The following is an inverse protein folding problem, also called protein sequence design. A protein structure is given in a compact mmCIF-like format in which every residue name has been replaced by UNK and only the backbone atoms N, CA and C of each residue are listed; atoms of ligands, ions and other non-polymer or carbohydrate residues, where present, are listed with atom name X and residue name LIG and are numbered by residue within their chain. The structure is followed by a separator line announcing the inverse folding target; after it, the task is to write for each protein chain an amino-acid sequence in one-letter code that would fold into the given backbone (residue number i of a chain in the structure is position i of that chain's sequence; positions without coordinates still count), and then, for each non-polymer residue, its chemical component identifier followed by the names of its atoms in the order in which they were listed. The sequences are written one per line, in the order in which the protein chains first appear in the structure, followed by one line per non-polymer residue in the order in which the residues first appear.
data_IF_436991937493
#
_entry.id   IF_436991937493
#
_cell.length_a   1.000
_cell.length_b   1.000
_cell.length_c   1.000
_cell.angle_alpha   90.00
_cell.angle_beta   90.00
_cell.angle_gamma   90.00
#
_symmetry.space_group_name_H-M   'P 1'
#
loop_
_entity.id
_entity.type
_entity.pdbx_description
1 polymer ?
#
# COMPACT_ATOMS: atom_id res chain seq x y z
N UNK A 1 -29.01 -12.72 -31.93
CA UNK A 1 -28.69 -11.75 -32.73
C UNK A 1 -28.28 -10.88 -30.92
N UNK A 2 -27.41 -10.71 -30.18
CA UNK A 2 -25.67 -10.39 -29.83
C UNK A 2 -25.61 -11.10 -29.18
N UNK A 3 -24.46 -12.30 -29.05
CA UNK A 3 -23.94 -12.05 -27.41
C UNK A 3 -22.41 -11.85 -27.73
N UNK A 4 -21.98 -10.65 -27.72
CA UNK A 4 -20.59 -10.24 -27.40
C UNK A 4 -20.65 -9.16 -26.40
N UNK A 5 -19.67 -9.68 -24.97
CA UNK A 5 -19.62 -9.03 -24.06
C UNK A 5 -18.58 -9.06 -23.31
N UNK A 6 -17.45 -9.78 -23.55
CA UNK A 6 -16.44 -9.18 -22.49
C UNK A 6 -15.32 -10.82 -22.21
N UNK A 7 -15.31 -11.28 -22.87
CA UNK A 7 -13.95 -12.50 -22.92
C UNK A 7 -12.60 -11.47 -22.45
N UNK A 8 -12.85 -11.82 -20.68
CA UNK A 8 -11.48 -11.14 -20.47
C UNK A 8 -10.34 -12.18 -20.84
N UNK A 9 -9.43 -11.87 -21.71
CA UNK A 9 -8.65 -12.54 -22.30
C UNK A 9 -7.26 -12.68 -21.22
N UNK A 10 -7.51 -13.97 -19.99
CA UNK A 10 -6.58 -14.33 -19.28
C UNK A 10 -4.96 -14.85 -20.53
N UNK A 11 -4.50 -13.87 -20.43
CA UNK A 11 -3.58 -14.16 -20.97
C UNK A 11 -2.35 -15.42 -19.82
N UNK A 12 -2.61 -16.20 -19.79
CA UNK A 12 -1.91 -17.55 -19.29
C UNK A 12 -0.67 -17.78 -20.53
N UNK A 13 0.52 -17.05 -19.85
CA UNK A 13 1.82 -17.20 -20.28
C UNK A 13 2.59 -18.08 -18.99
N UNK A 14 3.45 -18.61 -19.66
CA UNK A 14 4.45 -19.66 -18.78
C UNK A 14 4.69 -18.44 -17.48
N UNK A 15 4.77 -18.83 -15.84
CA UNK A 15 4.29 -18.55 -14.92
C UNK A 15 5.78 -17.61 -14.81
N UNK A 16 5.70 -16.25 -14.66
CA UNK A 16 7.05 -16.10 -14.85
C UNK A 16 8.10 -15.60 -13.39
N UNK A 17 8.54 -15.66 -13.30
CA UNK A 17 9.29 -16.05 -11.93
C UNK A 17 9.37 -14.83 -11.19
N UNK A 18 8.78 -15.25 -9.82
CA UNK A 18 9.04 -13.78 -9.32
C UNK A 18 9.56 -12.55 -9.09
N UNK A 19 9.37 -11.70 -8.90
CA UNK A 19 10.55 -10.31 -8.61
C UNK A 19 11.31 -10.90 -6.82
N UNK A 20 10.16 -10.84 -6.25
CA UNK A 20 10.42 -10.87 -5.03
C UNK A 20 9.71 -12.81 -4.42
N UNK A 21 10.80 -12.94 -3.86
CA UNK A 21 10.38 -14.10 -2.81
C UNK A 21 11.32 -14.78 -1.78
N UNK A 22 10.66 -13.87 -0.74
CA UNK A 22 11.33 -14.21 0.69
C UNK A 22 10.50 -14.56 1.66
N UNK A 23 11.27 -15.73 2.88
CA UNK A 23 10.43 -16.38 3.61
C UNK A 23 11.16 -16.06 5.16
N UNK A 24 10.62 -15.70 5.87
CA UNK A 24 11.13 -16.08 7.25
C UNK A 24 11.82 -14.67 7.69
N UNK A 25 11.27 -13.52 6.91
CA UNK A 25 12.29 -12.54 7.06
C UNK A 25 12.02 -11.62 8.53
N UNK A 26 13.28 -11.59 9.20
CA UNK A 26 12.91 -11.14 10.72
C UNK A 26 14.17 -9.80 10.58
N UNK A 27 13.74 -8.69 11.68
CA UNK A 27 14.36 -7.78 11.62
C UNK A 27 14.25 -7.25 12.96
N UNK A 28 15.23 -7.13 14.14
CA UNK A 28 15.45 -6.73 14.89
C UNK A 28 16.37 -5.06 15.23
N UNK A 29 16.04 -4.37 16.26
CA UNK A 29 16.35 -2.98 16.70
C UNK A 29 16.24 -2.62 18.10
N UNK A 30 17.48 -2.81 18.63
CA UNK A 30 17.64 -2.68 20.24
C UNK A 30 16.89 -4.17 21.05
N UNK A 31 17.02 -5.22 20.72
CA UNK A 31 16.13 -6.31 20.56
C UNK A 31 14.42 -6.24 20.47
N UNK A 32 13.95 -5.36 20.07
CA UNK A 32 13.06 -5.26 19.41
C UNK A 32 12.59 -5.62 18.00
N UNK A 33 11.60 -6.76 17.71
CA UNK A 33 11.27 -6.88 16.68
C UNK A 33 10.38 -5.86 15.49
N UNK A 34 11.02 -5.54 14.35
CA UNK A 34 10.44 -4.61 13.76
C UNK A 34 9.49 -5.37 12.64
N UNK A 35 10.30 -6.54 12.37
CA UNK A 35 9.42 -7.57 10.90
C UNK A 35 9.89 -8.70 11.71
N UNK A 36 9.21 -9.28 11.65
CA UNK A 36 9.09 -11.40 12.33
C UNK A 36 8.45 -12.11 11.09
N UNK A 37 9.35 -12.85 10.95
CA UNK A 37 8.75 -13.75 9.96
C UNK A 37 8.07 -13.68 8.98
N UNK A 38 8.76 -12.30 8.31
CA UNK A 38 7.48 -12.00 7.16
C UNK A 38 7.84 -12.74 5.83
N UNK A 39 6.46 -13.60 4.95
CA UNK A 39 6.87 -14.50 4.12
C UNK A 39 5.87 -13.66 2.87
N UNK A 40 6.58 -13.07 1.64
CA UNK A 40 5.83 -12.07 0.39
C UNK A 40 6.82 -12.67 -0.63
N UNK A 41 5.11 -12.92 -1.95
CA UNK A 41 5.51 -12.56 -2.82
C UNK A 41 5.38 -11.62 -3.72
N UNK A 42 6.21 -11.61 -5.17
CA UNK A 42 5.53 -10.22 -6.02
C UNK A 42 5.71 -10.65 -7.45
N UNK A 43 4.86 -10.49 -8.71
CA UNK A 43 5.05 -11.19 -9.78
C UNK A 43 5.27 -10.06 -10.48
N UNK A 44 6.06 -10.03 -11.78
CA UNK A 44 5.75 -8.79 -12.83
C UNK A 44 4.08 -8.68 -12.82
N UNK A 45 3.70 -7.41 -13.57
CA UNK A 45 3.00 -6.67 -13.22
C UNK A 45 1.81 -6.35 -12.42
N UNK A 46 2.56 -6.91 -10.95
CA UNK A 46 1.43 -6.81 -10.00
C UNK A 46 1.82 -5.14 -9.02
N UNK A 47 0.60 -4.98 -8.43
CA UNK A 47 0.97 -4.02 -7.25
C UNK A 47 0.28 -4.27 -6.29
N UNK A 48 1.42 -5.02 -4.89
CA UNK A 48 0.92 -5.09 -3.60
C UNK A 48 0.93 -3.93 -2.61
N UNK A 49 0.11 -3.64 -2.14
CA UNK A 49 -0.02 -2.67 -1.07
C UNK A 49 0.55 -3.19 0.26
N UNK A 50 1.04 -3.00 1.14
CA UNK A 50 1.67 -3.16 2.31
C UNK A 50 0.96 -1.81 3.25
N UNK A 51 0.10 -2.49 3.84
CA UNK A 51 -1.01 -1.68 4.96
C UNK A 51 -1.19 -2.35 5.85
N UNK A 52 -0.97 -0.79 6.89
CA UNK A 52 -1.11 -1.29 8.53
C UNK A 52 -0.25 0.37 9.05
N UNK A 53 -0.43 0.10 10.67
CA UNK A 53 -0.86 1.70 11.41
C UNK A 53 0.97 1.96 10.84
N UNK A 54 1.04 2.80 11.70
CA UNK A 54 2.62 3.64 12.44
C UNK A 54 3.43 2.60 12.99
N UNK A 55 4.51 2.72 12.65
CA UNK A 55 5.78 1.01 13.50
C UNK A 55 5.36 0.41 13.05
N UNK A 56 4.02 -0.57 11.95
CA UNK A 56 3.77 -1.96 11.64
C UNK A 56 5.12 -2.83 11.06
N UNK A 57 6.36 -2.04 10.73
CA UNK A 57 7.51 -2.85 9.66
C UNK A 57 6.92 -2.43 8.16
N UNK A 58 6.61 -1.97 7.75
CA UNK A 58 6.17 -1.47 6.27
C UNK A 58 7.85 -0.81 5.96
N UNK A 59 8.16 0.60 6.47
CA UNK A 59 9.34 0.94 5.60
C UNK A 59 10.66 0.24 6.50
N UNK A 60 10.55 -0.77 7.41
CA UNK A 60 11.34 -1.44 7.54
C UNK A 60 11.97 -2.68 6.35
N UNK A 61 10.03 -3.49 5.69
CA UNK A 61 10.21 -4.20 4.82
C UNK A 61 10.33 -3.78 3.60
N UNK A 62 10.13 -2.74 3.02
CA UNK A 62 10.52 -2.16 1.64
C UNK A 62 12.42 -1.99 1.60
N UNK A 63 13.08 -1.09 3.08
CA UNK A 63 14.50 -1.18 2.65
C UNK A 63 15.10 -2.43 2.77
N UNK A 64 14.89 -3.41 3.28
CA UNK A 64 15.02 -5.05 3.27
C UNK A 64 15.20 -5.53 1.98
N UNK A 65 13.71 -5.20 1.21
CA UNK A 65 13.56 -6.08 -0.24
C UNK A 65 14.86 -4.56 -0.95
N UNK A 66 14.40 -3.66 -0.83
CA UNK A 66 15.30 -2.68 -1.45
C UNK A 66 16.96 -2.70 -1.47
N UNK A 67 17.16 -3.76 -0.54
CA UNK A 67 18.85 -3.74 -0.07
C UNK A 67 19.50 -2.73 0.65
N UNK A 68 18.42 -1.99 1.23
CA UNK A 68 19.24 -0.70 1.70
C UNK A 68 19.21 -1.21 3.56
N UNK A 69 18.55 -2.36 3.94
CA UNK A 69 19.02 -2.64 5.31
C UNK A 69 18.91 -4.25 5.39
N UNK A 70 19.96 -4.84 6.09
CA UNK A 70 19.99 -6.16 5.94
C UNK A 70 19.08 -6.96 7.27
N UNK A 71 18.09 -7.89 6.54
CA UNK A 71 17.79 -8.64 8.10
C UNK A 71 18.32 -9.36 8.86
N UNK A 72 18.15 -9.50 9.71
CA UNK A 72 19.16 -10.64 10.50
C UNK A 72 18.40 -12.11 10.70
N UNK A 73 17.39 -12.38 9.75
CA UNK A 73 17.31 -13.84 9.79
C UNK A 73 16.03 -13.92 8.27
N UNK A 74 15.77 -15.02 7.96
CA UNK A 74 15.17 -15.02 6.75
C UNK A 74 16.29 -15.97 5.37
N UNK A 75 15.67 -15.93 4.14
CA UNK A 75 16.15 -16.39 2.98
C UNK A 75 15.17 -15.66 2.09
N UNK A 76 15.71 -15.78 0.49
CA UNK A 76 14.90 -15.43 -0.56
C UNK A 76 15.50 -15.24 -1.42
N UNK A 77 14.84 -14.39 -2.36
CA UNK A 77 15.44 -13.47 -3.50
C UNK A 77 15.05 -12.23 -3.94
N UNK A 78 15.45 -11.56 -4.44
CA UNK A 78 14.98 -10.09 -4.90
C UNK A 78 15.34 -9.62 -6.53
N UNK A 79 15.27 -9.84 -7.34
CA UNK A 79 15.05 -9.84 -8.56
C UNK A 79 16.28 -11.02 -9.12
N UNK A 80 15.77 -12.07 -8.34
CA UNK A 80 16.92 -13.07 -8.82
C UNK A 80 17.91 -13.12 -7.98
N UNK A 81 18.50 -11.46 -7.25
CA UNK A 81 20.00 -11.91 -6.42
C UNK A 81 19.05 -12.16 -5.06
N UNK A 82 20.19 -12.96 -4.02
CA UNK A 82 19.97 -13.38 -2.78
C UNK A 82 19.63 -12.63 -1.65
N UNK A 83 18.86 -12.22 -0.67
CA UNK A 83 18.33 -11.26 -0.02
C UNK A 83 19.67 -10.89 1.55
N UNK A 84 20.31 -12.41 1.39
CA UNK A 84 21.55 -11.61 2.28
C UNK A 84 23.08 -11.20 1.63
N UNK A 85 23.16 -11.92 0.45
CA UNK A 85 24.37 -11.46 -0.26
C UNK A 85 24.37 -10.21 -1.24
N UNK A 86 22.98 -10.19 -2.22
CA UNK A 86 23.07 -9.48 -3.30
C UNK A 86 22.58 -8.47 -3.00
N UNK A 87 22.36 -7.60 -2.09
CA UNK A 87 21.98 -6.21 -1.69
C UNK A 87 22.61 -4.99 -2.62
N UNK A 88 24.08 -5.03 -2.81
CA UNK A 88 24.21 -4.04 -3.84
C UNK A 88 23.82 -4.23 -5.34
N UNK A 89 23.73 -5.37 -5.55
CA UNK A 89 23.12 -5.52 -7.28
C UNK A 89 21.15 -5.48 -7.16
N UNK A 90 20.71 -5.61 -6.19
CA UNK A 90 19.11 -5.45 -5.73
C UNK A 90 19.45 -3.56 -5.94
N UNK A 91 19.75 -3.00 -5.05
CA UNK A 91 20.16 -1.43 -5.38
C UNK A 91 20.03 -0.85 -6.04
N UNK A 92 21.13 -1.35 -7.30
CA UNK A 92 20.92 -0.85 -8.64
C UNK A 92 19.84 -1.16 -9.40
N UNK A 93 19.13 -1.84 -8.64
CA UNK A 93 17.82 -2.31 -9.83
C UNK A 93 16.68 -2.05 -9.92
N UNK A 94 16.40 -1.57 -8.16
CA UNK A 94 15.40 -1.15 -7.58
C UNK A 94 14.99 0.21 -8.05
N UNK A 95 13.61 0.67 -8.21
CA UNK A 95 13.09 2.35 -7.89
C UNK A 95 12.81 2.36 -6.57
N UNK A 96 13.65 2.97 -5.52
CA UNK A 96 12.68 3.09 -4.56
C UNK A 96 12.57 4.69 -4.08
N UNK A 97 11.51 5.08 -3.45
CA UNK A 97 10.58 6.29 -3.00
C UNK A 97 10.82 6.10 -1.32
N UNK A 98 11.45 6.92 -1.00
CA UNK A 98 11.20 7.32 0.47
C UNK A 98 10.16 7.88 1.41
N UNK A 99 9.43 7.43 2.49
CA UNK A 99 8.97 8.49 2.83
C UNK A 99 8.87 9.83 2.98
N UNK A 100 10.17 10.35 3.36
CA UNK A 100 10.79 11.56 3.51
C UNK A 100 11.48 12.06 1.79
N UNK A 101 11.29 12.93 2.07
CA UNK A 101 11.72 13.92 0.64
C UNK A 101 12.95 13.75 0.70
N UNK A 102 13.64 12.62 -0.46
CA UNK A 102 14.90 12.25 -0.82
C UNK A 102 15.95 13.40 -2.22
N UNK A 103 15.42 14.74 -2.13
CA UNK A 103 15.34 15.38 -3.36
C UNK A 103 17.02 16.13 -2.64
N UNK A 104 17.84 16.34 -3.73
CA UNK A 104 18.99 17.68 -3.71
C UNK A 104 17.90 19.10 -3.46
N UNK A 105 17.48 19.78 -2.35
CA UNK A 105 17.02 21.03 -2.35
C UNK A 105 17.43 22.25 -3.05
N UNK A 106 18.60 22.13 -3.16
CA UNK A 106 19.74 22.85 -3.81
C UNK A 106 19.26 22.98 -5.23
N UNK A 107 19.57 21.44 -5.78
CA UNK A 107 19.57 21.38 -7.27
C UNK A 107 18.08 21.57 -8.09
N UNK A 108 17.64 21.86 -9.64
CA UNK A 108 16.99 22.14 -9.92
C UNK A 108 16.38 20.94 -10.06
N UNK A 109 14.76 20.73 -10.84
CA UNK A 109 14.34 19.57 -11.03
C UNK A 109 14.74 18.55 -12.12
N UNK A 110 15.51 19.27 -13.23
CA UNK A 110 16.15 18.79 -14.43
C UNK A 110 17.46 17.81 -13.98
N UNK A 111 18.52 18.83 -12.99
CA UNK A 111 19.60 18.54 -12.39
C UNK A 111 19.39 17.05 -11.42
N UNK A 112 18.41 17.42 -10.74
CA UNK A 112 17.90 15.98 -9.50
C UNK A 112 17.70 14.36 -10.41
N UNK A 113 17.14 14.84 -11.58
CA UNK A 113 16.92 14.01 -12.26
C UNK A 113 18.00 13.39 -13.43
N UNK A 114 18.82 14.11 -13.89
CA UNK A 114 19.95 13.89 -14.31
C UNK A 114 21.23 13.26 -13.88
N UNK A 115 21.28 13.79 -12.39
CA UNK A 115 21.77 12.80 -11.47
C UNK A 115 21.48 11.52 -11.06
N UNK A 116 20.29 11.53 -11.04
CA UNK A 116 19.45 10.05 -10.96
C UNK A 116 19.74 9.28 -12.12
N UNK A 117 19.59 9.51 -13.24
CA UNK A 117 19.64 8.67 -14.17
C UNK A 117 21.87 8.35 -14.32
N UNK A 118 22.34 9.46 -14.15
CA UNK A 118 23.61 9.20 -13.66
C UNK A 118 24.02 8.22 -12.79
N UNK A 119 23.67 8.22 -11.81
CA UNK A 119 23.85 7.26 -10.51
C UNK A 119 23.36 5.88 -10.95
N UNK A 120 21.93 5.50 -12.12
CA UNK A 120 21.56 4.18 -12.36
C UNK A 120 22.93 4.07 -13.39
N UNK A 121 23.52 5.09 -14.23
CA UNK A 121 24.06 4.32 -15.06
C UNK A 121 23.64 4.26 -17.00
N UNK A 122 22.49 5.37 -16.57
CA UNK A 122 22.23 5.39 -17.84
C UNK A 122 22.70 6.31 -18.91
N UNK A 123 22.83 5.50 -20.30
CA UNK A 123 23.44 6.66 -21.38
C UNK A 123 22.53 7.57 -21.96
N UNK A 124 23.25 8.82 -21.89
CA UNK A 124 21.98 9.61 -22.04
C UNK A 124 21.27 10.60 -20.98
N UNK A 125 21.95 10.41 -19.63
CA UNK A 125 20.97 11.19 -18.51
C UNK A 125 20.24 12.47 -18.94
N UNK A 126 20.88 12.72 -19.92
CA UNK A 126 19.99 14.72 -19.99
C UNK A 126 18.88 14.41 -20.55
N UNK A 127 18.80 13.16 -21.99
CA UNK A 127 17.73 12.99 -22.75
C UNK A 127 16.34 11.87 -21.97
N UNK A 128 17.30 11.55 -20.64
CA UNK A 128 16.45 10.64 -20.10
C UNK A 128 15.65 11.72 -18.53
N UNK A 129 16.43 12.56 -18.45
CA UNK A 129 16.24 13.38 -17.87
C UNK A 129 14.73 14.19 -17.94
N UNK A 130 15.25 14.76 -19.64
CA UNK A 130 14.00 15.80 -20.13
C UNK A 130 12.80 15.32 -20.60
N UNK A 131 12.75 13.70 -21.01
CA UNK A 131 11.84 12.80 -21.27
C UNK A 131 11.01 12.53 -19.99
N UNK A 132 11.76 12.60 -18.71
CA UNK A 132 10.97 12.24 -17.36
C UNK A 132 10.22 13.32 -17.37
N UNK A 133 10.49 14.45 -17.47
CA UNK A 133 10.64 15.56 -17.31
C UNK A 133 8.71 15.81 -18.29
N UNK A 134 8.66 15.37 -19.22
CA UNK A 134 7.53 15.58 -20.25
C UNK A 134 6.89 14.77 -19.35
N UNK A 135 6.72 13.46 -19.25
CA UNK A 135 6.25 12.10 -18.74
C UNK A 135 5.45 12.48 -17.09
N UNK A 136 5.87 13.28 -16.63
CA UNK A 136 5.99 13.52 -14.90
C UNK A 136 5.16 15.18 -14.94
N UNK A 137 4.89 15.37 -16.25
CA UNK A 137 4.53 17.51 -15.99
C UNK A 137 5.23 18.01 -15.62
N UNK A 138 6.41 17.49 -15.30
CA UNK A 138 7.84 18.66 -14.90
C UNK A 138 8.26 20.01 -15.53
N UNK A 139 8.08 19.62 -16.73
CA UNK A 139 9.08 20.54 -17.83
C UNK A 139 9.02 22.05 -17.26
N UNK A 140 7.93 22.95 -16.95
CA UNK A 140 8.05 24.22 -16.36
C UNK A 140 8.45 24.35 -15.38
N UNK A 141 9.01 23.36 -14.50
CA UNK A 141 9.67 23.44 -12.97
C UNK A 141 10.95 22.74 -13.45
N UNK A 142 11.28 22.93 -14.88
CA UNK A 142 12.60 22.07 -14.45
C UNK A 142 13.88 22.80 -14.47
N UNK A 143 13.86 24.14 -14.29
CA UNK A 143 14.95 24.89 -13.71
C UNK A 143 14.51 25.73 -12.53
N UNK A 144 13.52 25.45 -11.76
CA UNK A 144 13.45 25.43 -10.53
C UNK A 144 14.01 24.28 -9.13
N UNK A 145 14.68 24.99 -8.44
CA UNK A 145 15.02 24.12 -7.13
C UNK A 145 14.20 23.41 -6.80
N UNK A 146 14.57 22.22 -6.26
CA UNK A 146 13.71 21.26 -5.52
C UNK A 146 12.65 21.40 -4.30
N UNK A 147 14.00 22.61 -3.74
CA UNK A 147 13.45 22.89 -2.26
C UNK A 147 12.38 24.25 -2.34
N UNK A 148 11.83 24.65 -3.45
CA UNK A 148 10.94 25.87 -3.99
C UNK A 148 9.29 25.28 -4.62
N UNK A 149 9.76 23.78 -4.74
CA UNK A 149 8.32 23.06 -5.17
C UNK A 149 7.49 23.33 -3.79
N UNK A 150 5.94 23.17 -4.25
CA UNK A 150 5.28 22.63 -3.10
C UNK A 150 5.46 20.91 -2.69
N UNK A 151 4.78 20.98 -1.96
CA UNK A 151 4.59 19.07 -1.57
C UNK A 151 4.49 18.19 -2.56
N UNK A 152 3.46 18.31 -3.14
CA UNK A 152 2.63 17.73 -4.65
C UNK A 152 3.86 17.96 -5.83
N UNK A 153 4.47 18.41 -5.96
CA UNK A 153 4.93 18.59 -6.74
C UNK A 153 6.71 18.17 -6.72
N UNK A 154 7.29 18.54 -5.58
CA UNK A 154 8.40 17.32 -4.54
C UNK A 154 8.12 15.81 -4.92
N UNK A 155 6.91 15.75 -4.46
CA UNK A 155 6.52 14.11 -3.98
C UNK A 155 6.67 13.61 -5.65
N UNK A 156 5.97 14.24 -6.72
CA UNK A 156 5.85 13.94 -8.07
C UNK A 156 7.64 13.81 -8.23
N UNK A 157 8.29 14.84 -8.53
CA UNK A 157 9.38 14.73 -8.66
C UNK A 157 10.28 13.44 -8.04
N UNK A 158 10.04 13.42 -7.14
CA UNK A 158 10.50 11.57 -6.00
C UNK A 158 9.78 10.93 -6.87
N UNK A 159 9.03 10.52 -6.91
CA UNK A 159 8.17 9.33 -7.87
C UNK A 159 9.00 9.43 -9.25
N UNK A 160 8.90 10.24 -9.95
CA UNK A 160 9.55 10.42 -11.43
C UNK A 160 11.50 10.04 -11.17
N UNK A 161 12.07 10.32 -9.99
CA UNK A 161 13.23 9.71 -9.68
C UNK A 161 13.57 8.52 -9.68
N UNK A 162 12.69 8.03 -9.19
CA UNK A 162 12.36 6.66 -8.85
C UNK A 162 12.25 5.50 -10.22
N UNK A 163 11.65 6.37 -11.09
CA UNK A 163 10.85 5.65 -12.04
C UNK A 163 12.48 5.60 -13.41
N UNK A 164 13.73 6.51 -13.23
CA UNK A 164 13.54 7.39 -14.46
C UNK A 164 14.34 6.22 -15.23
N UNK A 165 15.21 4.78 -14.33
CA UNK A 165 15.89 3.77 -14.78
C UNK A 165 14.82 2.65 -15.06
N UNK A 166 13.46 2.68 -15.28
CA UNK A 166 12.57 1.51 -15.94
C UNK A 166 12.61 0.17 -14.55
N UNK A 167 12.99 0.84 -13.57
CA UNK A 167 12.98 -0.41 -12.67
C UNK A 167 12.08 -1.65 -12.90
N UNK A 168 12.24 -2.70 -12.66
CA UNK A 168 11.55 -3.99 -12.88
C UNK A 168 11.04 -4.03 -11.37
N UNK A 169 11.79 -3.60 -10.41
CA UNK A 169 11.05 -3.86 -9.18
C UNK A 169 10.76 -1.99 -8.46
N UNK A 170 9.75 -1.83 -8.11
CA UNK A 170 9.57 -0.10 -7.49
C UNK A 170 8.87 -0.59 -6.06
N UNK A 171 9.30 -0.08 -5.13
CA UNK A 171 9.28 0.22 -3.74
C UNK A 171 9.10 1.45 -2.89
N UNK A 172 7.84 2.04 -2.83
CA UNK A 172 7.00 3.22 -2.91
C UNK A 172 6.85 3.02 -1.13
N UNK A 173 7.38 4.22 -0.36
CA UNK A 173 7.38 4.40 1.09
C UNK A 173 5.81 5.49 1.09
N UNK A 174 5.23 5.47 1.21
CA UNK A 174 4.03 5.98 1.18
C UNK A 174 3.81 7.48 0.35
N UNK A 175 3.70 6.73 -1.01
CA UNK A 175 4.23 7.85 -1.91
C UNK A 175 2.82 8.91 -2.52
N UNK A 176 1.71 8.97 -1.46
CA UNK A 176 0.68 10.07 -1.71
C UNK A 176 0.60 10.72 -0.52
N UNK A 177 1.31 10.47 0.65
CA UNK A 177 1.24 11.03 1.81
C UNK A 177 1.16 12.62 1.83
N UNK A 178 -0.22 13.02 2.15
CA UNK A 178 0.51 14.88 2.16
C UNK A 178 -0.47 15.24 0.56
N UNK A 179 -0.57 14.56 -0.13
CA UNK A 179 -1.18 14.93 -1.52
C UNK A 179 -2.65 15.02 -1.23
N UNK A 180 -3.11 16.11 -1.96
CA UNK A 180 -4.75 16.70 -2.26
C UNK A 180 -5.03 15.17 -3.20
N UNK A 181 -6.03 15.22 -3.33
CA UNK A 181 -7.10 13.85 -4.40
C UNK A 181 -7.02 14.17 -5.36
N UNK A 182 -7.00 15.17 -6.48
CA UNK A 182 -6.25 15.05 -7.75
C UNK A 182 -5.08 14.51 -7.73
N UNK A 183 -3.80 15.19 -7.34
CA UNK A 183 -2.41 14.96 -6.69
C UNK A 183 -1.81 12.99 -6.43
N UNK A 184 -2.91 12.73 -5.46
CA UNK A 184 -3.03 11.51 -5.55
C UNK A 184 -3.78 10.52 -6.13
N UNK A 185 -4.54 10.83 -7.34
CA UNK A 185 -5.18 10.01 -8.25
C UNK A 185 -4.05 10.14 -9.63
N UNK A 186 -3.82 10.79 -9.64
CA UNK A 186 -2.33 11.00 -10.71
C UNK A 186 -1.08 9.95 -10.22
N UNK A 187 -0.70 10.16 -9.47
CA UNK A 187 -0.12 9.24 -8.42
C UNK A 187 -0.15 8.00 -8.90
N UNK A 188 -1.19 7.43 -8.35
CA UNK A 188 -2.03 5.72 -8.67
C UNK A 188 -1.90 5.40 -10.15
N UNK A 189 -2.66 6.35 -11.06
CA UNK A 189 -2.42 6.23 -12.48
C UNK A 189 -0.86 5.88 -12.64
N UNK A 190 0.20 6.76 -12.59
CA UNK A 190 1.76 6.41 -12.63
C UNK A 190 2.06 5.45 -11.96
N UNK A 191 1.72 4.85 -10.87
CA UNK A 191 1.84 3.46 -10.36
C UNK A 191 1.21 2.19 -11.10
N UNK A 192 0.11 2.19 -11.60
CA UNK A 192 -0.37 1.01 -12.27
C UNK A 192 -0.21 0.89 -13.89
N UNK A 193 0.53 2.44 -14.06
CA UNK A 193 0.90 2.18 -15.51
C UNK A 193 2.11 1.60 -15.80
N UNK A 194 3.31 1.56 -14.42
CA UNK A 194 4.55 1.37 -14.18
C UNK A 194 3.96 -0.22 -14.37
N UNK A 195 3.20 -0.77 -13.48
CA UNK A 195 2.70 -2.25 -12.81
C UNK A 195 2.19 -2.89 -14.81
N UNK A 196 1.69 -2.36 -14.89
CA UNK A 196 0.85 -2.24 -16.88
C UNK A 196 1.99 -2.69 -17.41
N UNK A 197 3.45 -2.12 -17.58
CA UNK A 197 4.53 -1.82 -18.40
C UNK A 197 5.51 -3.26 -18.04
N UNK A 198 4.77 -3.98 -16.72
CA UNK A 198 5.75 -5.50 -16.63
C UNK A 198 6.69 -5.14 -14.94
N UNK A 199 6.53 -4.17 -14.60
CA UNK A 199 7.10 -3.69 -13.47
C UNK A 199 6.50 -4.32 -12.08
N UNK A 200 6.91 -5.20 -11.27
CA UNK A 200 6.30 -5.22 -10.01
C UNK A 200 6.48 -4.21 -9.06
N UNK A 201 5.13 -3.61 -8.21
CA UNK A 201 5.41 -2.32 -7.31
C UNK A 201 4.88 -2.83 -5.75
N UNK A 202 5.44 -2.67 -5.05
CA UNK A 202 5.10 -2.82 -3.90
C UNK A 202 4.93 -1.13 -3.10
N UNK A 203 3.50 -1.05 -2.75
CA UNK A 203 3.44 0.65 -2.04
C UNK A 203 2.94 0.08 -0.44
N UNK A 204 4.07 0.96 0.29
CA UNK A 204 3.48 1.30 1.62
C UNK A 204 2.49 2.05 1.57
N UNK A 205 1.55 1.78 2.26
CA UNK A 205 0.23 2.78 2.72
C UNK A 205 -0.19 2.47 4.27
N UNK A 206 -0.96 3.32 4.90
CA UNK A 206 -1.96 3.40 5.95
C UNK A 206 -3.08 3.78 5.75
N UNK A 207 -3.72 4.45 4.69
CA UNK A 207 -4.59 4.45 3.86
C UNK A 207 -5.68 3.13 3.22
N UNK A 208 -6.18 2.67 4.19
CA UNK A 208 -6.84 1.54 3.37
C UNK A 208 -7.64 2.27 2.38
N UNK A 209 -8.05 2.56 1.84
CA UNK A 209 -8.60 3.08 0.75
C UNK A 209 -7.96 3.13 -0.54
N UNK A 210 -6.89 2.93 -0.48
CA UNK A 210 -5.58 3.29 -1.26
C UNK A 210 -5.33 1.65 -0.83
N UNK A 211 -5.42 0.58 -0.96
CA UNK A 211 -5.65 -0.64 -0.68
C UNK A 211 -6.21 -1.22 -1.81
N UNK A 212 -7.37 -0.86 -1.87
CA UNK A 212 -8.61 -1.36 -3.12
C UNK A 212 -8.12 -1.01 -4.36
N UNK A 213 -6.72 0.09 -4.66
CA UNK A 213 -6.22 0.24 -5.75
C UNK A 213 -4.78 -0.94 -6.09
N UNK A 214 -4.74 -1.63 -5.48
CA UNK A 214 -3.96 -2.71 -5.56
C UNK A 214 -4.36 -3.99 -6.17
N UNK A 215 -3.83 -4.74 -6.34
CA UNK A 215 -3.75 -6.29 -7.14
C UNK A 215 -3.82 -7.69 -6.06
N UNK A 216 -3.18 -7.05 -4.83
CA UNK A 216 -3.26 -7.61 -3.82
C UNK A 216 -2.79 -6.94 -2.31
N UNK A 217 -3.38 -6.74 -1.41
CA UNK A 217 -2.96 -6.22 0.23
C UNK A 217 -2.54 -7.10 0.92
N UNK A 218 -1.37 -6.97 2.02
CA UNK A 218 -1.07 -7.64 2.30
C UNK A 218 -1.32 -6.53 4.03
N UNK A 219 -2.02 -7.09 5.05
CA UNK A 219 -1.98 -6.18 6.27
C UNK A 219 -0.60 -6.63 7.43
N UNK A 220 -0.46 -5.32 7.81
CA UNK A 220 0.92 -5.63 9.12
C UNK A 220 0.47 -5.05 10.25
N UNK A 221 0.50 -5.95 10.86
CA UNK A 221 0.30 -5.56 12.22
C UNK A 221 1.55 -6.24 13.37
N UNK A 222 2.73 -5.22 14.05
CA UNK A 222 3.59 -5.76 14.95
C UNK A 222 4.31 -6.19 14.06
N UNK A 223 4.79 -6.27 12.94
CA UNK A 223 5.95 -6.43 12.00
C UNK A 223 5.75 -7.74 11.40
N UNK A 224 4.16 -8.39 11.38
CA UNK A 224 4.21 -9.71 11.13
C UNK A 224 2.43 -9.49 9.74
N UNK A 225 2.62 -9.89 8.77
CA UNK A 225 1.30 -10.08 7.83
C UNK A 225 0.60 -10.83 8.45
N UNK A 226 -0.78 -10.39 8.95
CA UNK A 226 -1.66 -10.81 9.40
C UNK A 226 -3.01 -11.62 8.68
N UNK A 227 -2.66 -10.82 7.12
CA UNK A 227 -3.51 -11.31 6.63
C UNK A 227 -3.07 -10.90 4.85
N UNK A 228 -3.46 -11.46 3.64
CA UNK A 228 -2.68 -10.95 2.60
C UNK A 228 -3.42 -12.16 1.68
N UNK A 229 -4.06 -11.22 0.26
CA UNK A 229 -4.94 -11.80 -0.85
C UNK A 229 -5.66 -10.61 -1.75
N UNK A 230 -6.14 -10.41 -2.62
CA UNK A 230 -6.96 -9.48 -2.88
C UNK A 230 -7.75 -8.97 -2.00
N UNK A 231 -8.09 -7.42 -2.45
CA UNK A 231 -8.63 -7.13 -1.54
C UNK A 231 -10.19 -7.69 -0.65
N UNK A 232 -10.65 -7.85 -1.78
CA UNK A 232 -11.53 -9.01 -1.50
C UNK A 232 -11.82 -10.19 -0.84
N UNK A 233 -10.59 -10.97 -1.08
CA UNK A 233 -9.90 -11.83 -0.49
C UNK A 233 -10.08 -11.82 1.20
N UNK A 234 -9.03 -10.91 1.40
CA UNK A 234 -8.67 -10.21 2.52
C UNK A 234 -9.74 -9.84 3.70
N UNK A 235 -11.12 -9.02 2.97
CA UNK A 235 -12.27 -8.86 3.27
C UNK A 235 -12.97 -10.21 4.20
N UNK A 236 -13.63 -11.24 2.82
CA UNK A 236 -13.59 -12.07 2.99
C UNK A 236 -13.38 -13.43 4.01
N UNK A 237 -11.61 -13.33 4.71
CA UNK A 237 -10.95 -13.94 5.52
C UNK A 237 -11.40 -13.90 6.78
N UNK A 238 -12.00 -12.69 7.25
CA UNK A 238 -12.21 -12.29 9.02
C UNK A 238 -13.97 -12.78 9.06
N UNK A 239 -14.06 -13.58 10.30
CA UNK A 239 -15.03 -14.10 10.71
C UNK A 239 -16.24 -13.03 11.78
N UNK A 240 -16.70 -12.04 10.61
CA UNK A 240 -17.49 -10.66 10.96
C UNK A 240 -18.51 -10.65 10.36
N UNK A 241 -19.34 -10.08 10.69
CA UNK A 241 -20.54 -9.25 9.72
C UNK A 241 -20.42 -8.28 9.99
N UNK A 242 -20.94 -7.09 9.17
CA UNK A 242 -20.80 -6.18 8.73
C UNK A 242 -22.39 -5.84 8.31
N UNK A 243 -22.81 -4.30 9.48
CA UNK A 243 -23.87 -4.11 9.31
C UNK A 243 -24.14 -2.25 9.35
N UNK A 244 -25.34 -1.62 8.49
CA UNK A 244 -25.28 -0.37 8.46
C UNK A 244 -26.58 0.46 8.67
N UNK A 245 -26.18 0.86 10.10
CA UNK A 245 -27.58 1.30 10.83
C UNK A 245 -27.66 2.62 10.54
N UNK A 246 -29.31 2.92 9.77
CA UNK A 246 -29.76 4.32 9.02
C UNK A 246 -31.17 4.80 9.65
N UNK A 247 -30.62 5.79 9.83
CA UNK A 247 -32.18 6.53 10.43
C UNK A 247 -31.56 8.02 11.12
N UNK A 248 -32.80 8.68 11.89
CA UNK A 248 -31.95 9.92 12.55
C UNK A 248 -31.62 9.67 14.00
N UNK A 249 -30.33 10.33 14.09
CA UNK A 249 -29.60 10.57 14.91
C UNK A 249 -28.67 9.65 15.27
N UNK A 250 -28.85 8.63 14.26
CA UNK A 250 -27.80 6.80 14.10
C UNK A 250 -26.40 7.49 15.04
N UNK A 251 -25.85 7.95 15.07
CA UNK A 251 -24.52 8.77 15.72
C UNK A 251 -24.27 8.21 16.74
N UNK A 252 -25.90 8.66 17.62
CA UNK A 252 -25.47 8.85 19.02
C UNK A 252 -25.97 7.45 19.72
N UNK A 253 -25.94 6.53 18.62
CA UNK A 253 -25.99 5.43 18.58
C UNK A 253 -24.77 4.58 19.20
N UNK A 254 -23.61 4.97 18.23
CA UNK A 254 -22.25 4.24 17.97
C UNK A 254 -21.96 4.09 19.76
N UNK A 255 -21.86 5.00 20.97
CA UNK A 255 -21.52 4.54 21.94
C UNK A 255 -22.43 3.67 22.62
N UNK A 256 -23.68 3.56 22.27
CA UNK A 256 -24.09 2.59 22.96
C UNK A 256 -24.00 1.20 22.15
N UNK A 257 -23.67 1.22 21.14
CA UNK A 257 -23.55 -0.05 20.23
C UNK A 257 -21.81 -0.90 20.75
N UNK A 258 -21.38 -0.09 20.98
CA UNK A 258 -19.52 -0.06 21.70
C UNK A 258 -19.99 -1.25 23.01
N UNK A 259 -20.87 -0.90 23.45
CA UNK A 259 -21.18 -1.81 24.73
C UNK A 259 -22.03 -3.38 24.69
N UNK A 260 -22.53 -3.56 23.17
CA UNK A 260 -23.12 -4.54 22.86
C UNK A 260 -22.35 -5.81 23.06
N UNK A 261 -22.49 -6.68 23.60
CA UNK A 261 -21.64 -8.23 23.55
C UNK A 261 -21.12 -8.57 21.70
N UNK A 262 -20.20 -8.68 21.21
CA UNK A 262 -20.09 -8.98 19.88
C UNK A 262 -19.37 -7.91 19.10
N UNK A 263 -19.95 -6.67 19.22
CA UNK A 263 -19.79 -5.18 19.04
C UNK A 263 -18.24 -5.45 18.69
N UNK A 264 -17.76 -5.14 17.36
CA UNK A 264 -16.61 -4.89 17.19
C UNK A 264 -16.06 -3.45 17.24
N UNK A 265 -16.48 -2.74 16.11
CA UNK A 265 -16.18 -1.68 15.50
C UNK A 265 -17.37 -0.93 15.72
N UNK A 266 -17.76 0.48 15.31
CA UNK A 266 -18.36 1.40 14.64
C UNK A 266 -17.91 2.35 14.53
N UNK A 267 -18.57 2.75 13.22
CA UNK A 267 -17.77 4.01 12.61
C UNK A 267 -18.57 4.91 11.64
N UNK A 268 -18.81 5.56 11.45
CA UNK A 268 -19.56 6.75 10.83
C UNK A 268 -19.44 6.54 8.82
N UNK A 269 -20.09 6.12 8.10
CA UNK A 269 -20.24 6.28 6.71
C UNK A 269 -21.73 7.17 6.21
N UNK A 270 -21.02 7.88 6.16
CA UNK A 270 -22.30 8.91 5.54
C UNK A 270 -23.03 10.03 6.91
N UNK A 271 -24.02 9.78 6.46
CA UNK A 271 -25.25 10.14 7.19
C UNK A 271 -25.33 8.76 7.81
N UNK A 272 -25.20 7.12 7.82
CA UNK A 272 -25.06 6.27 8.10
C UNK A 272 -24.18 5.62 9.37
N UNK A 273 -24.20 4.82 10.34
CA UNK A 273 -23.32 4.30 11.48
C UNK A 273 -23.04 2.62 10.69
N UNK A 274 -21.40 2.73 10.18
CA UNK A 274 -21.44 1.37 10.08
C UNK A 274 -20.74 0.61 11.56
N UNK A 275 -21.41 -1.01 11.83
CA UNK A 275 -21.48 -1.89 12.67
C UNK A 275 -20.79 -2.85 12.10
N UNK A 276 -19.24 -3.15 12.71
CA UNK A 276 -19.04 -4.57 13.07
C UNK A 276 -18.84 -5.25 13.89
N UNK A 277 -19.40 -6.25 13.63
CA UNK A 277 -19.81 -7.75 15.07
C UNK A 277 -19.19 -9.00 14.48
N UNK A 278 -18.93 -9.64 15.44
CA UNK A 278 -18.81 -10.80 15.42
C UNK A 278 -19.90 -11.52 15.02
N UNK A 279 -19.79 -12.48 14.45
CA UNK A 279 -21.09 -13.74 14.13
C UNK A 279 -21.65 -13.97 15.20
N UNK A 280 -22.80 -13.94 15.29
CA UNK A 280 -24.07 -14.09 16.07
C UNK A 280 -24.46 -13.10 16.76
N UNK A 281 -23.70 -11.72 16.96
CA UNK A 281 -23.91 -10.33 17.42
C UNK A 281 -25.50 -9.89 16.80
N UNK A 282 -26.02 -10.76 15.52
CA UNK A 282 -26.90 -10.02 14.93
C UNK A 282 -28.75 -9.17 15.12
N UNK A 283 -29.14 -10.05 16.29
CA UNK A 283 -29.73 -10.48 17.07
C UNK A 283 -30.26 -9.17 18.30
N UNK A 284 -28.90 -9.01 19.25
CA UNK A 284 -28.39 -7.93 19.92
C UNK A 284 -28.90 -6.51 18.92
N UNK A 285 -28.54 -6.72 17.79
CA UNK A 285 -28.33 -5.20 17.00
C UNK A 285 -29.81 -4.88 16.39
N UNK A 286 -30.49 -6.10 16.04
CA UNK A 286 -32.20 -5.97 15.51
C UNK A 286 -33.01 -5.39 16.86
N UNK A 287 -32.18 -5.62 17.88
CA UNK A 287 -33.30 -5.37 18.91
C UNK A 287 -32.96 -3.93 19.19
N UNK A 288 -31.87 -3.57 18.92
CA UNK A 288 -31.34 -2.02 19.61
C UNK A 288 -32.10 -0.95 18.31
N UNK A 289 -32.06 -1.57 16.82
CA UNK A 289 -32.78 -0.92 15.55
C UNK A 289 -33.97 -0.63 16.03
N UNK A 290 -35.03 -2.08 16.42
CA UNK A 290 -35.91 -1.46 15.87
C UNK A 290 -36.61 -0.62 17.67
N UNK A 291 -36.04 -0.71 18.71
CA UNK A 291 -36.16 0.26 19.58
C UNK A 291 -35.60 1.41 19.63
N UNK A 292 -35.02 1.77 18.56
CA UNK A 292 -33.78 3.04 18.63
C UNK A 292 -35.28 3.50 17.01
N UNK A 293 -36.14 3.24 16.61
CA UNK A 293 -36.56 3.14 15.64
C UNK A 293 -35.73 3.36 14.05
N UNK A 294 -34.57 2.74 14.05
CA UNK A 294 -33.63 2.76 12.89
C UNK A 294 -33.40 1.77 12.39
N UNK A 295 -33.01 1.97 10.78
CA UNK A 295 -33.19 0.35 9.83
C UNK A 295 -32.01 -0.49 9.89
N UNK A 296 -31.58 -1.16 10.24
CA UNK A 296 -30.49 -2.20 9.79
C UNK A 296 -30.57 -3.61 8.73
N UNK A 297 -29.37 -2.99 7.79
CA UNK A 297 -29.38 -3.60 7.07
C UNK A 297 -27.78 -4.24 7.11
N UNK A 298 -27.77 -6.27 6.43
CA UNK A 298 -26.35 -6.44 6.42
C UNK A 298 -25.97 -6.27 4.98
N UNK A 299 -24.45 -5.53 5.49
CA UNK A 299 -24.10 -5.21 3.95
C UNK A 299 -22.72 -5.81 3.79
N UNK A 300 -21.92 -5.95 2.61
CA UNK A 300 -20.27 -6.08 2.45
C UNK A 300 -19.70 -5.92 3.71
N UNK A 301 -18.37 -6.90 3.67
CA UNK A 301 -17.71 -6.62 4.21
C UNK A 301 -16.56 -5.93 3.41
N UNK A 302 -15.57 -4.19 3.68
CA UNK A 302 -14.33 -4.43 3.01
C UNK A 302 -13.28 -4.12 3.67
N UNK A 303 -11.92 -3.98 3.14
CA UNK A 303 -10.85 -3.61 3.96
C UNK A 303 -10.50 -3.96 4.91
N UNK A 304 -11.44 -2.21 5.25
CA UNK A 304 -11.58 -1.25 6.11
C UNK A 304 -11.92 -2.18 7.91
N UNK A 305 -13.20 -2.83 7.12
CA UNK A 305 -13.36 -3.62 8.33
C UNK A 305 -12.96 -5.13 9.30
N UNK A 306 -12.05 -5.61 7.93
CA UNK A 306 -11.47 -6.44 7.85
C UNK A 306 -9.97 -5.79 8.87
N UNK A 307 -9.38 -5.01 8.25
CA UNK A 307 -8.22 -4.27 9.79
C UNK A 307 -8.75 -4.01 10.66
N UNK A 308 -9.89 -3.96 11.22
CA UNK A 308 -10.33 -2.95 12.12
C UNK A 308 -10.50 -4.79 13.48
N UNK A 309 -10.83 -5.56 12.63
CA UNK A 309 -10.88 -7.07 13.44
C UNK A 309 -10.03 -7.80 13.06
N UNK A 310 -9.21 -7.86 12.57
CA UNK A 310 -7.77 -8.00 12.74
C UNK A 310 -6.95 -7.16 13.45
N UNK A 311 -6.77 -6.03 13.51
CA UNK A 311 -5.95 -4.81 14.48
C UNK A 311 -6.62 -5.46 15.83
N UNK A 312 -7.60 -5.70 16.62
CA UNK A 312 -8.42 -6.18 17.57
C UNK A 312 -7.69 -7.47 18.47
N UNK A 313 -7.63 -8.67 17.03
CA UNK A 313 -7.41 -9.67 18.03
C UNK A 313 -5.74 -9.63 17.57
N UNK A 314 -5.18 -8.67 17.45
CA UNK A 314 -3.69 -8.23 17.83
C UNK A 314 -3.41 -7.58 18.83
N UNK A 315 -4.87 -6.64 19.37
CA UNK A 315 -4.39 -5.75 20.34
C UNK A 315 -4.97 -6.39 21.37
N UNK A 316 -5.29 -7.84 21.58
CA UNK A 316 -5.54 -8.60 22.84
C UNK A 316 -3.95 -8.87 23.49
N UNK A 317 -3.16 -8.57 22.70
CA UNK A 317 -1.94 -7.74 23.27
C UNK A 317 -1.37 -6.23 22.61
N UNK A 318 -2.50 -5.16 22.69
CA UNK A 318 -2.45 -3.73 22.37
C UNK A 318 -3.15 -3.45 23.78
N UNK A 319 -2.92 -4.12 24.91
CA UNK A 319 -3.18 -3.92 26.35
C UNK A 319 -1.66 -2.77 26.91
#
# INVERSE_FOLDING_TARGET
MDDALGRVYRLEGPARAPLVDVEDVTKRYAGREAVTSLALSLRPGEVLGLVGGNGGGKTTTLRILGGLLKPDEGRGRVLGFDLLGGAREIRRRVGYMSQRLSLYSELTVFENLRFRAEVYGLSGSRMAAEATMRDFDLTRYGRTPAGALSGGWARRLQLAAALIHSPRLVLLDEPTAGLDVGSRQEAWHRIERTARAGSGVIVSTHDLSEAEWCSRAALLSEGRIVAMGTPEQVARSVPASVFLLSGSHVRRLAHALRRVPGVIATYPQGVNLRVVAAVGAESALESIARSSATRLARVGMCLEDAALVLGQTASKGWG
#
